data_IF_484502530353
#
_entry.id   IF_484502530353
#
_cell.length_a   1.000
_cell.length_b   1.000
_cell.length_c   1.000
_cell.angle_alpha   90.00
_cell.angle_beta   90.00
_cell.angle_gamma   90.00
#
_symmetry.space_group_name_H-M   'P 1'
#
loop_
_entity.id
_entity.type
_entity.pdbx_description
1 polymer ?
#
# COMPACT_ATOMS: atom_id res chain seq x y z
N UNK A 1 -3.18 -23.63 21.99
CA UNK A 1 -3.56 -22.26 21.17
C UNK A 1 -3.70 -22.61 19.53
N UNK A 2 -4.86 -22.18 19.41
CA UNK A 2 -5.96 -22.89 17.89
C UNK A 2 -4.29 -21.73 17.04
N UNK A 3 -3.32 -22.37 16.66
CA UNK A 3 -2.20 -21.26 15.85
C UNK A 3 -2.75 -21.10 14.39
N UNK A 4 -3.42 -22.64 13.83
CA UNK A 4 -4.04 -22.05 12.15
C UNK A 4 -5.48 -21.08 12.93
N UNK A 5 -6.10 -20.89 13.57
CA UNK A 5 -7.15 -20.39 13.78
C UNK A 5 -6.43 -18.50 13.93
N UNK A 6 -5.41 -18.43 14.57
CA UNK A 6 -4.63 -17.10 14.67
C UNK A 6 -3.71 -16.68 13.40
N UNK A 7 -3.08 -17.22 12.72
CA UNK A 7 -2.36 -17.10 11.47
C UNK A 7 -3.85 -16.91 10.21
N UNK A 8 -4.26 -17.25 10.41
CA UNK A 8 -5.88 -17.32 9.40
C UNK A 8 -6.74 -16.55 9.66
N UNK A 9 -6.83 -16.00 10.94
CA UNK A 9 -7.54 -14.80 11.23
C UNK A 9 -6.72 -13.33 10.57
N UNK A 10 -5.77 -13.70 11.26
CA UNK A 10 -4.36 -12.56 10.82
C UNK A 10 -3.93 -12.03 9.42
N UNK A 11 -3.97 -13.27 8.68
CA UNK A 11 -4.29 -12.90 7.31
C UNK A 11 -5.27 -12.37 6.59
N UNK A 12 -6.61 -12.75 6.85
CA UNK A 12 -7.67 -11.86 6.62
C UNK A 12 -7.70 -10.57 7.07
N UNK A 13 -7.30 -10.21 7.95
CA UNK A 13 -6.92 -8.81 8.58
C UNK A 13 -6.57 -7.92 7.82
N UNK A 14 -5.26 -9.05 7.60
CA UNK A 14 -4.19 -8.01 6.68
C UNK A 14 -4.79 -7.62 5.66
N UNK A 15 -5.10 -8.76 4.54
CA UNK A 15 -6.19 -8.75 3.27
C UNK A 15 -6.81 -7.40 2.99
N UNK A 16 -7.53 -7.72 4.14
CA UNK A 16 -9.13 -7.18 4.13
C UNK A 16 -8.97 -5.67 4.63
N UNK A 17 -7.72 -5.17 5.29
CA UNK A 17 -7.13 -4.25 5.22
C UNK A 17 -6.72 -3.74 4.16
N UNK A 18 -5.46 -4.44 3.74
CA UNK A 18 -4.81 -3.96 2.40
C UNK A 18 -6.20 -3.38 0.73
N UNK A 19 -7.08 -4.13 0.97
CA UNK A 19 -8.20 -4.16 0.31
C UNK A 19 -8.76 -3.22 0.02
N UNK A 20 -9.67 -2.66 1.07
CA UNK A 20 -10.00 -1.51 1.75
C UNK A 20 -8.92 -0.31 1.42
N UNK A 21 -8.54 -0.36 1.75
CA UNK A 21 -6.93 0.28 1.89
C UNK A 21 -6.80 0.82 0.06
N UNK A 22 -7.26 0.08 -0.42
CA UNK A 22 -6.17 -0.03 -2.07
C UNK A 22 -7.94 0.47 -3.04
N UNK A 23 -8.61 0.27 -2.38
CA UNK A 23 -10.15 0.81 -2.85
C UNK A 23 -10.27 2.46 -2.56
N UNK A 24 -9.83 2.48 -1.41
CA UNK A 24 -9.69 4.02 -1.06
C UNK A 24 -9.05 4.70 -1.98
N UNK A 25 -7.51 4.08 -2.10
CA UNK A 25 -6.32 5.03 -2.96
C UNK A 25 -7.17 4.92 -4.69
N UNK A 26 -7.63 3.88 -4.85
CA UNK A 26 -7.93 3.80 -6.39
C UNK A 26 -9.09 4.98 -6.77
N UNK A 27 -9.73 5.52 -5.67
CA UNK A 27 -10.47 6.86 -5.71
C UNK A 27 -10.26 8.14 -5.86
N UNK A 28 -9.24 7.90 -4.53
CA UNK A 28 -8.02 9.11 -4.73
C UNK A 28 -7.75 9.67 -5.83
N UNK A 29 -6.46 8.95 -6.44
CA UNK A 29 -5.86 9.09 -7.53
C UNK A 29 -5.71 9.54 -8.53
N UNK A 30 -7.08 8.89 -8.90
CA UNK A 30 -8.09 9.49 -10.53
C UNK A 30 -8.19 10.99 -10.22
N UNK A 31 -8.51 11.69 -9.20
CA UNK A 31 -9.34 12.92 -8.85
C UNK A 31 -7.62 13.95 -8.91
N UNK A 32 -6.84 13.21 -8.45
CA UNK A 32 -5.06 14.10 -8.40
C UNK A 32 -4.81 14.07 -9.91
N UNK A 33 -5.21 13.49 -10.78
CA UNK A 33 -4.66 12.91 -11.96
C UNK A 33 -5.72 14.17 -12.84
N UNK A 34 -6.97 14.11 -12.54
CA UNK A 34 -7.69 15.32 -12.73
C UNK A 34 -7.62 16.43 -12.88
N UNK A 35 -6.45 17.21 -11.72
CA UNK A 35 -6.07 18.25 -11.27
C UNK A 35 -5.14 18.47 -12.29
N UNK A 36 -4.64 17.92 -13.00
CA UNK A 36 -3.48 17.87 -13.70
C UNK A 36 -4.16 18.77 -15.29
N UNK A 37 -5.06 18.33 -14.83
CA UNK A 37 -5.90 19.44 -16.60
C UNK A 37 -6.13 21.06 -16.27
N UNK A 38 -5.82 21.01 -14.99
CA UNK A 38 -5.78 22.60 -14.49
C UNK A 38 -4.59 23.64 -14.68
N UNK A 39 -4.21 24.48 -15.60
CA UNK A 39 -3.17 25.19 -15.69
C UNK A 39 -2.15 25.50 -14.90
N UNK A 40 -2.53 25.26 -13.71
CA UNK A 40 -1.98 26.20 -12.38
C UNK A 40 -0.66 24.94 -12.36
N UNK A 41 0.26 25.96 -11.92
CA UNK A 41 1.51 25.25 -11.42
C UNK A 41 1.38 24.69 -10.43
N UNK A 42 1.01 24.98 -9.38
CA UNK A 42 0.47 23.96 -7.62
C UNK A 42 0.24 23.09 -7.75
N UNK A 43 -1.45 22.57 -8.82
CA UNK A 43 -2.12 21.62 -9.41
C UNK A 43 -1.20 20.28 -9.93
N UNK A 44 -0.11 21.14 -11.20
CA UNK A 44 0.70 19.66 -11.61
C UNK A 44 1.19 19.47 -10.78
N UNK A 45 2.48 19.91 -9.66
CA UNK A 45 3.02 19.84 -8.29
C UNK A 45 1.98 18.60 -7.78
N UNK A 46 1.05 19.22 -7.11
CA UNK A 46 -0.10 18.25 -6.26
C UNK A 46 -0.44 16.67 -7.43
N UNK A 47 -0.57 16.78 -8.19
CA UNK A 47 -0.73 15.69 -9.61
C UNK A 47 0.86 15.08 -9.39
N UNK A 48 2.03 15.53 -9.49
CA UNK A 48 2.92 14.64 -9.14
C UNK A 48 3.40 14.52 -7.99
N UNK A 49 2.90 14.66 -6.79
CA UNK A 49 2.99 14.33 -5.54
C UNK A 49 2.35 12.68 -5.57
N UNK A 50 1.42 13.15 -5.78
CA UNK A 50 0.07 12.43 -6.06
C UNK A 50 0.62 10.88 -6.60
N UNK A 51 1.34 10.84 -8.02
CA UNK A 51 1.87 10.25 -8.18
C UNK A 51 2.91 9.49 -7.72
N UNK A 52 3.70 9.85 -7.62
CA UNK A 52 5.31 9.14 -6.40
C UNK A 52 4.57 8.48 -5.09
N UNK A 53 3.52 8.76 -4.66
CA UNK A 53 3.14 8.48 -3.42
C UNK A 53 1.83 7.23 -3.19
N UNK A 54 0.98 7.87 -3.87
CA UNK A 54 -0.31 7.11 -4.30
C UNK A 54 0.12 5.79 -4.76
N UNK A 55 0.61 5.99 -5.80
CA UNK A 55 1.36 5.06 -6.76
C UNK A 55 1.63 3.39 -6.48
N UNK A 56 3.04 4.22 -5.58
CA UNK A 56 4.01 3.40 -4.26
C UNK A 56 3.01 2.86 -3.30
N UNK A 57 1.91 3.29 -2.65
CA UNK A 57 1.05 2.98 -1.53
C UNK A 57 0.46 1.31 -2.33
N UNK A 58 0.06 2.10 -3.51
CA UNK A 58 -1.35 0.67 -4.22
C UNK A 58 -0.35 -0.32 -4.09
N UNK A 59 0.95 -0.55 -5.32
CA UNK A 59 1.96 -1.38 -5.52
C UNK A 59 2.38 -2.12 -3.90
N UNK A 60 2.53 -1.03 -2.26
CA UNK A 60 2.45 -1.52 -1.27
C UNK A 60 1.42 -2.58 -1.02
N UNK A 61 0.40 -2.21 -1.14
CA UNK A 61 -0.94 -2.88 -0.91
C UNK A 61 -1.04 -4.03 -1.96
N UNK A 62 -1.05 -4.17 -2.82
CA UNK A 62 -0.67 -5.76 -3.78
C UNK A 62 -0.16 -6.70 -3.15
N UNK A 63 1.15 -5.94 -2.88
CA UNK A 63 1.96 -6.86 -2.11
C UNK A 63 1.95 -7.40 -0.76
N UNK A 64 1.07 -6.59 -0.21
CA UNK A 64 0.34 -7.26 1.12
C UNK A 64 -0.97 -7.83 1.17
N UNK A 65 -1.69 -7.84 -0.01
CA UNK A 65 -2.73 -8.72 -0.37
C UNK A 65 -1.95 -10.22 -0.64
N UNK A 66 -0.98 -9.80 -1.99
CA UNK A 66 -0.73 -11.64 -2.38
C UNK A 66 0.01 -12.13 -0.89
N UNK A 67 0.90 -11.18 -0.13
CA UNK A 67 1.41 -11.88 1.04
C UNK A 67 0.89 -12.54 2.23
N UNK A 68 -0.31 -11.77 2.13
CA UNK A 68 -1.44 -12.50 3.43
C UNK A 68 -2.31 -13.37 2.66
N UNK A 69 -2.14 -13.52 1.43
CA UNK A 69 -3.24 -14.99 0.75
C UNK A 69 -2.20 -15.67 0.64
N UNK A 70 -0.75 -15.96 0.80
CA UNK A 70 0.17 -16.88 0.70
C UNK A 70 0.16 -17.43 2.02
N UNK A 71 0.02 -16.12 3.24
CA UNK A 71 0.05 -16.87 4.59
C UNK A 71 -1.15 -17.68 5.19
N UNK A 72 -2.39 -17.20 4.51
CA UNK A 72 -3.64 -17.79 5.03
C UNK A 72 -3.64 -19.51 4.27
N UNK A 73 -2.82 -19.18 2.93
CA UNK A 73 -3.10 -21.01 2.14
C UNK A 73 -2.07 -21.67 2.28
N UNK A 74 -1.17 -21.69 3.17
CA UNK A 74 0.15 -22.27 3.84
C UNK A 74 -0.20 -22.58 5.69
N UNK A 75 -1.20 -21.88 5.87
CA UNK A 75 -1.52 -21.87 7.17
C UNK A 75 -2.32 -23.19 7.24
N UNK A 76 -1.12 -24.58 8.22
CA UNK A 76 -1.42 -26.02 8.11
C UNK A 76 -2.77 -26.15 8.79
N UNK A 77 -3.70 -27.23 8.78
CA UNK A 77 -4.55 -27.68 9.24
C UNK A 77 -4.77 -28.91 10.69
N UNK A 78 -5.17 -28.03 11.62
CA UNK A 78 -4.97 -29.26 12.70
C UNK A 78 -5.55 -30.36 12.90
N UNK A 79 -6.10 -30.90 12.20
CA UNK A 79 -7.15 -31.85 11.74
C UNK A 79 -7.01 -33.24 12.30
N UNK A 80 -5.57 -33.48 12.27
CA UNK A 80 -4.86 -35.22 12.83
C UNK A 80 -3.89 -34.80 13.98
N UNK A 81 -3.79 -35.92 14.93
CA UNK A 81 -3.10 -35.91 15.42
C UNK A 81 -1.65 -36.69 14.99
N UNK A 82 -1.15 -36.70 13.66
CA UNK A 82 -0.10 -36.91 13.15
C UNK A 82 1.10 -36.60 13.48
N UNK A 83 2.22 -36.93 13.61
CA UNK A 83 3.19 -36.87 14.24
C UNK A 83 4.02 -35.40 13.82
N UNK A 84 4.51 -34.29 14.01
CA UNK A 84 4.99 -33.21 14.04
C UNK A 84 5.82 -33.28 12.81
N UNK A 85 5.87 -33.58 11.45
CA UNK A 85 6.71 -33.78 10.53
C UNK A 85 7.37 -32.61 10.08
N UNK A 86 8.82 -32.87 9.44
CA UNK A 86 9.64 -31.56 9.14
C UNK A 86 8.41 -30.56 7.89
N UNK A 87 7.88 -31.23 7.42
CA UNK A 87 7.02 -30.52 6.21
C UNK A 87 6.07 -29.40 6.86
N UNK A 88 5.41 -29.61 8.23
CA UNK A 88 4.29 -28.95 8.77
C UNK A 88 5.09 -27.40 9.66
N UNK A 89 6.44 -28.29 10.32
CA UNK A 89 6.77 -27.23 10.79
C UNK A 89 7.59 -25.89 9.51
N UNK A 90 7.66 -26.05 8.75
CA UNK A 90 8.09 -25.54 7.48
C UNK A 90 6.96 -24.86 6.71
N UNK A 91 5.79 -25.38 6.53
CA UNK A 91 5.04 -24.54 6.82
C UNK A 91 4.28 -23.83 7.39
N UNK A 92 4.31 -23.75 8.55
CA UNK A 92 3.86 -22.75 9.76
C UNK A 92 5.16 -21.74 9.64
N UNK A 93 6.34 -22.02 9.43
CA UNK A 93 7.04 -20.79 9.33
C UNK A 93 6.96 -20.05 8.40
N UNK A 94 6.36 -20.90 6.99
CA UNK A 94 6.27 -20.08 5.80
C UNK A 94 5.23 -19.14 5.45
N UNK A 95 4.07 -19.68 6.45
CA UNK A 95 2.99 -18.87 6.60
C UNK A 95 3.10 -17.83 7.64
N UNK A 96 3.95 -18.01 8.63
CA UNK A 96 3.90 -16.97 9.97
C UNK A 96 4.96 -15.86 8.81
N UNK A 97 5.86 -16.01 7.72
CA UNK A 97 6.73 -15.09 7.57
C UNK A 97 5.88 -14.30 6.51
N UNK A 98 4.88 -15.15 5.69
CA UNK A 98 4.34 -13.78 4.67
C UNK A 98 2.96 -13.37 5.52
N UNK A 99 2.28 -13.74 6.54
CA UNK A 99 1.40 -13.32 7.46
C UNK A 99 2.36 -11.69 8.25
N UNK A 100 3.91 -11.83 8.17
CA UNK A 100 4.31 -10.64 8.84
C UNK A 100 4.93 -9.72 7.89
N UNK A 101 4.95 -9.89 6.20
CA UNK A 101 5.20 -9.22 5.39
C UNK A 101 3.83 -8.64 5.26
N UNK A 102 3.08 -9.03 4.97
CA UNK A 102 1.69 -8.49 5.30
C UNK A 102 1.40 -7.35 5.93
N UNK A 103 1.70 -7.58 7.27
CA UNK A 103 1.17 -6.69 8.38
C UNK A 103 2.04 -5.40 8.28
N UNK A 104 3.96 -5.86 7.75
CA UNK A 104 4.68 -4.99 7.68
C UNK A 104 4.42 -4.01 6.08
N UNK A 105 3.67 -4.13 5.50
CA UNK A 105 3.25 -3.68 4.23
C UNK A 105 1.96 -3.50 4.22
N UNK A 106 1.06 -3.34 5.08
CA UNK A 106 0.27 -2.38 5.50
C UNK A 106 0.64 -1.30 6.42
N UNK A 107 1.40 -1.73 7.31
CA UNK A 107 2.28 -0.72 7.53
C UNK A 107 3.19 0.75 7.18
N UNK A 108 3.68 0.06 5.78
CA UNK A 108 4.21 0.93 4.89
C UNK A 108 3.41 1.70 4.43
N UNK A 109 2.44 1.01 3.38
CA UNK A 109 1.28 1.86 2.76
C UNK A 109 0.54 2.98 3.72
N UNK A 110 0.55 2.96 4.90
CA UNK A 110 -0.35 3.70 5.53
C UNK A 110 0.89 4.79 5.95
N UNK A 111 2.50 4.67 6.21
CA UNK A 111 3.54 5.57 6.41
C UNK A 111 3.08 6.16 4.53
N UNK A 112 3.27 5.79 3.53
CA UNK A 112 3.46 6.24 2.50
C UNK A 112 1.96 6.96 2.13
N UNK A 113 0.71 6.95 2.74
CA UNK A 113 -0.24 7.81 2.30
C UNK A 113 0.15 9.10 3.68
N UNK A 114 0.91 8.73 4.84
CA UNK A 114 0.99 9.85 5.79
C UNK A 114 1.84 11.22 4.72
N UNK A 115 3.13 10.24 4.44
CA UNK A 115 4.19 11.21 3.59
C UNK A 115 2.94 12.28 2.34
N UNK A 116 2.19 11.20 1.72
CA UNK A 116 1.70 11.80 0.97
C UNK A 116 0.93 13.29 1.29
N UNK A 117 0.18 12.95 2.37
CA UNK A 117 -0.80 14.21 3.38
C UNK A 117 0.34 15.09 3.36
N UNK A 118 1.30 15.11 4.25
CA UNK A 118 2.22 15.90 4.95
C UNK A 118 2.65 16.43 3.34
N UNK A 119 2.91 16.02 2.22
CA UNK A 119 3.34 16.75 0.95
C UNK A 119 2.38 17.44 0.10
N UNK A 120 0.99 16.92 0.25
CA UNK A 120 0.12 17.24 -0.38
C UNK A 120 -0.80 18.94 0.27
N UNK A 121 0.11 19.18 1.63
CA UNK A 121 -0.25 20.45 1.93
C UNK A 121 -0.01 21.80 1.69
N UNK A 122 -1.06 22.64 0.95
CA UNK A 122 -0.73 23.50 0.97
C UNK A 122 0.53 24.69 0.79
N UNK A 123 0.96 25.09 2.10
CA UNK A 123 2.21 24.91 2.48
C UNK A 123 3.81 24.58 1.92
N UNK A 124 3.50 23.36 2.17
CA UNK A 124 4.65 22.36 1.55
C UNK A 124 4.68 22.43 -0.12
N UNK A 125 3.41 22.73 -0.62
CA UNK A 125 3.04 22.78 -2.49
C UNK A 125 3.67 23.61 -2.69
N UNK A 126 3.36 24.82 -1.82
CA UNK A 126 4.22 26.31 -2.16
C UNK A 126 5.52 26.16 -2.17
N UNK A 127 5.99 25.83 -1.69
CA UNK A 127 7.51 25.84 -1.38
C UNK A 127 8.45 24.80 -2.02
N UNK A 128 7.49 23.83 -2.76
CA UNK A 128 8.08 22.71 -3.51
C UNK A 128 8.55 23.46 -5.04
N UNK A 129 9.76 23.73 -5.38
CA UNK A 129 9.97 24.34 -6.47
C UNK A 129 10.18 23.49 -7.92
N UNK A 130 9.75 21.68 -7.57
CA UNK A 130 10.09 21.16 -9.03
C UNK A 130 9.30 19.92 -8.47
N UNK A 131 8.49 19.13 -9.44
CA UNK A 131 7.62 17.98 -9.35
C UNK A 131 8.40 16.93 -8.83
N UNK A 132 7.97 15.83 -8.80
CA UNK A 132 8.40 14.23 -8.65
C UNK A 132 8.87 13.55 -9.38
N UNK A 133 9.51 12.96 -9.60
CA UNK A 133 9.58 11.60 -10.49
C UNK A 133 9.76 12.40 -11.75
N UNK A 134 10.35 13.22 -11.73
CA UNK A 134 10.36 13.71 -13.68
C UNK A 134 8.91 14.26 -14.47
N UNK A 135 7.94 14.45 -13.44
CA UNK A 135 6.86 14.97 -13.92
C UNK A 135 6.76 15.90 -14.97
N UNK A 136 6.66 15.42 -15.79
CA UNK A 136 6.26 16.84 -17.17
C UNK A 136 5.62 17.83 -17.02
N UNK A 137 5.19 18.91 -16.08
CA UNK A 137 4.34 19.86 -15.98
C UNK A 137 4.41 21.07 -16.92
N UNK A 138 3.63 21.07 -18.37
CA UNK A 138 3.24 21.92 -19.15
C UNK A 138 2.49 23.04 -18.38
N UNK A 139 3.36 23.87 -18.17
CA UNK A 139 2.82 25.37 -17.08
C UNK A 139 2.77 26.48 -18.64
N UNK A 140 1.99 27.32 -18.76
CA UNK A 140 2.06 28.27 -19.93
C UNK A 140 2.65 29.19 -19.19
N UNK A 141 3.59 29.81 -19.77
CA UNK A 141 4.67 31.01 -19.44
C UNK A 141 4.01 32.31 -19.08
N UNK A 142 2.55 32.01 -19.45
CA UNK A 142 1.86 33.80 -19.46
C UNK A 142 0.70 33.66 -18.11
N UNK A 143 0.97 32.85 -17.22
CA UNK A 143 0.52 33.26 -15.88
C UNK A 143 1.32 33.44 -14.69
N UNK A 144 2.68 34.66 -15.12
CA UNK A 144 3.73 35.40 -13.89
C UNK A 144 3.16 36.73 -13.75
#
# INVERSE_FOLDING_TARGET
>A
MDYKKIISNTSRICILFSLSLLVMLAEIYPNYNLAQFDSNQYNCILSSVAHHYLSRAIQICIVAVASGAIGFVFAPTDSRPDPINWSRKLSYGVAIFFVVCAAIGNAMAIMTIGDFLDHSAQTSISVMSKPMDYYVCKWSASDK
#
